data_IF_669287290599
#
_entry.id   IF_669287290599
#
_cell.length_a   1.000
_cell.length_b   1.000
_cell.length_c   1.000
_cell.angle_alpha   90.00
_cell.angle_beta   90.00
_cell.angle_gamma   90.00
#
_symmetry.space_group_name_H-M   'P 1'
#
loop_
_entity.id
_entity.type
_entity.pdbx_description
1 polymer ?
#
# COMPACT_ATOMS: atom_id res chain seq x y z
N UNK A 1 -23.21 -12.41 -8.43
CA UNK A 1 -22.90 -10.94 -7.22
C UNK A 1 -22.09 -11.53 -6.39
N UNK A 2 -21.03 -11.70 -6.18
CA UNK A 2 -19.75 -12.02 -4.59
C UNK A 2 -20.34 -10.93 -4.01
N UNK A 3 -21.47 -10.93 -2.53
CA UNK A 3 -21.36 -10.26 -1.65
C UNK A 3 -19.88 -9.21 -1.10
N UNK A 4 -20.12 -8.23 -1.22
CA UNK A 4 -18.56 -7.83 -0.26
C UNK A 4 -18.66 -8.27 1.04
N UNK A 5 -17.21 -8.79 1.37
CA UNK A 5 -17.03 -8.37 2.63
C UNK A 5 -17.22 -8.01 3.40
N UNK A 6 -17.98 -7.75 4.55
CA UNK A 6 -17.22 -6.42 5.90
C UNK A 6 -16.16 -6.39 6.23
N UNK A 7 -15.20 -5.17 6.25
CA UNK A 7 -14.77 -4.87 6.66
C UNK A 7 -14.04 -3.82 7.87
N UNK A 8 -15.42 -3.74 8.31
CA UNK A 8 -15.18 -1.93 9.09
C UNK A 8 -14.97 -2.19 10.24
N UNK A 9 -14.26 -1.64 11.10
CA UNK A 9 -14.01 -1.51 12.36
C UNK A 9 -12.70 -0.69 12.32
N UNK A 10 -11.85 -1.59 13.76
CA UNK A 10 -10.70 -0.58 13.67
C UNK A 10 -9.27 -1.71 13.96
N UNK A 11 -8.56 -1.03 13.01
CA UNK A 11 -7.23 -2.41 12.43
C UNK A 11 -5.54 -1.75 12.89
N UNK A 12 -5.71 -2.07 13.79
CA UNK A 12 -3.69 -2.22 14.32
C UNK A 12 -2.98 -3.29 13.82
N UNK A 13 -1.82 -2.23 13.49
CA UNK A 13 -0.55 -2.88 12.55
C UNK A 13 -0.07 -4.43 13.60
N UNK A 14 0.08 -5.57 12.94
CA UNK A 14 0.69 -6.65 13.54
C UNK A 14 2.28 -6.57 12.80
N UNK A 15 2.84 -6.07 13.36
CA UNK A 15 4.58 -6.04 13.04
C UNK A 15 5.26 -7.13 12.95
N UNK A 16 4.88 -8.56 13.69
CA UNK A 16 5.82 -10.08 13.83
C UNK A 16 5.01 -10.59 12.75
N UNK A 17 3.92 -9.84 11.93
CA UNK A 17 3.87 -10.56 10.45
C UNK A 17 3.62 -10.22 9.52
N UNK A 18 3.45 -8.79 9.71
CA UNK A 18 4.00 -7.61 8.54
C UNK A 18 5.48 -7.59 7.87
N UNK A 19 5.44 -7.93 6.70
CA UNK A 19 6.83 -7.43 5.59
C UNK A 19 7.45 -6.41 6.69
N UNK A 20 8.95 -6.28 6.40
CA UNK A 20 9.68 -5.46 6.33
C UNK A 20 10.13 -4.52 5.26
N UNK A 21 9.92 -3.15 4.90
CA UNK A 21 10.60 -2.23 4.54
C UNK A 21 11.64 -2.67 3.49
N UNK A 22 12.62 -2.62 4.80
CA UNK A 22 14.01 -2.63 4.37
C UNK A 22 14.75 -3.99 3.86
N UNK A 23 13.97 -5.14 4.19
CA UNK A 23 13.91 -6.51 3.59
C UNK A 23 13.47 -6.65 1.99
N UNK A 24 12.47 -5.62 1.72
CA UNK A 24 11.84 -5.65 0.36
C UNK A 24 12.66 -4.78 -0.53
N UNK A 25 12.87 -3.73 0.03
CA UNK A 25 13.81 -3.00 -0.91
C UNK A 25 15.37 -3.55 -1.10
N UNK A 26 16.08 -4.49 -0.23
CA UNK A 26 16.85 -5.38 -0.48
C UNK A 26 16.70 -6.08 -1.45
N UNK A 27 15.56 -6.97 -1.79
CA UNK A 27 15.06 -7.97 -2.59
C UNK A 27 15.07 -6.93 -4.16
N UNK A 28 14.21 -6.11 -4.14
CA UNK A 28 14.33 -5.10 -5.22
C UNK A 28 15.60 -4.60 -5.83
N UNK A 29 16.53 -4.41 -4.47
CA UNK A 29 18.31 -4.02 -5.14
C UNK A 29 18.69 -5.50 -5.65
N UNK A 30 18.41 -6.26 -4.73
CA UNK A 30 19.14 -8.01 -5.40
C UNK A 30 18.73 -8.22 -6.80
N UNK A 31 17.20 -7.99 -7.09
CA UNK A 31 16.82 -8.39 -8.70
C UNK A 31 17.27 -7.21 -9.76
N UNK A 32 17.34 -6.27 -9.22
CA UNK A 32 17.99 -4.95 -10.15
C UNK A 32 19.27 -5.43 -10.33
N UNK A 33 20.25 -5.56 -9.67
CA UNK A 33 21.67 -6.12 -10.39
C UNK A 33 21.64 -7.42 -10.94
N UNK A 34 20.84 -8.44 -10.04
CA UNK A 34 20.45 -10.03 -11.17
C UNK A 34 20.30 -9.64 -12.62
N UNK A 35 19.47 -8.71 -12.89
CA UNK A 35 19.03 -8.34 -14.05
C UNK A 35 20.40 -7.58 -14.99
N UNK A 36 20.79 -6.85 -14.32
CA UNK A 36 22.13 -5.72 -14.92
C UNK A 36 23.55 -6.89 -15.04
N UNK A 37 23.48 -7.74 -14.23
CA UNK A 37 24.43 -8.76 -14.53
C UNK A 37 23.97 -9.54 -15.76
N UNK A 38 22.87 -10.22 -16.37
CA UNK A 38 22.12 -10.91 -17.24
C UNK A 38 22.13 -10.16 -18.11
N UNK A 39 22.31 -9.00 -18.20
CA UNK A 39 22.39 -7.87 -19.74
C UNK A 39 23.28 -7.85 -20.47
N UNK A 40 24.43 -7.63 -18.91
CA UNK A 40 26.12 -7.41 -19.54
C UNK A 40 26.80 -8.71 -20.29
N UNK A 41 26.35 -9.53 -19.88
CA UNK A 41 26.77 -11.50 -20.33
C UNK A 41 25.88 -11.45 -21.72
N UNK A 42 24.61 -10.88 -21.68
CA UNK A 42 23.84 -11.08 -22.99
C UNK A 42 24.64 -10.04 -24.52
N UNK A 43 25.15 -8.80 -23.87
CA UNK A 43 25.96 -7.89 -24.61
C UNK A 43 27.82 -8.60 -24.82
N UNK A 44 27.93 -8.90 -23.74
CA UNK A 44 29.42 -9.42 -24.55
C UNK A 44 29.22 -10.84 -25.29
N UNK A 45 27.78 -11.83 -25.35
CA UNK A 45 27.89 -12.50 -26.64
C UNK A 45 27.07 -11.75 -27.64
N UNK A 46 27.29 -10.67 -27.93
CA UNK A 46 27.09 -10.03 -29.02
C UNK A 46 25.00 -10.13 -29.53
N UNK A 47 24.67 -10.28 -28.57
CA UNK A 47 23.14 -10.28 -28.18
C UNK A 47 22.56 -9.18 -27.69
N UNK A 48 22.51 -8.37 -28.46
CA UNK A 48 21.75 -7.15 -28.28
C UNK A 48 20.31 -7.11 -27.03
N UNK A 49 20.05 -6.48 -26.27
CA UNK A 49 18.94 -6.22 -25.33
C UNK A 49 17.72 -5.23 -25.84
N UNK A 50 16.74 -5.46 -25.84
CA UNK A 50 15.65 -4.32 -26.65
C UNK A 50 14.83 -4.03 -25.25
N UNK A 51 15.00 -4.31 -23.87
CA UNK A 51 14.34 -4.07 -22.72
C UNK A 51 14.30 -2.87 -22.36
N UNK A 52 13.37 -2.32 -21.36
CA UNK A 52 13.57 -1.00 -20.59
C UNK A 52 14.66 -0.67 -19.79
N UNK A 53 15.34 0.48 -19.72
CA UNK A 53 16.33 0.72 -18.93
C UNK A 53 16.44 0.27 -17.13
N UNK A 54 17.13 0.07 -16.83
CA UNK A 54 17.19 -0.30 -15.23
C UNK A 54 17.16 1.01 -14.30
N UNK A 55 16.67 0.63 -13.44
CA UNK A 55 16.46 1.65 -12.66
C UNK A 55 17.96 2.06 -11.90
N UNK A 56 18.16 3.22 -11.68
CA UNK A 56 19.51 3.71 -10.96
C UNK A 56 19.42 4.03 -9.74
N UNK A 57 20.35 3.83 -8.89
CA UNK A 57 20.72 3.82 -7.50
C UNK A 57 19.54 5.26 -7.06
N UNK A 58 18.91 6.31 -7.91
CA UNK A 58 18.35 7.40 -7.10
C UNK A 58 17.41 7.13 -7.57
N UNK A 59 16.87 6.47 -8.53
CA UNK A 59 15.42 5.83 -8.74
C UNK A 59 14.85 5.18 -7.34
N UNK A 60 15.87 3.66 -7.27
CA UNK A 60 15.60 2.95 -5.83
C UNK A 60 15.44 3.92 -5.02
N UNK A 61 16.59 4.89 -4.57
CA UNK A 61 16.44 5.73 -3.19
C UNK A 61 14.76 6.48 -2.96
N UNK A 62 14.68 7.07 -4.62
CA UNK A 62 13.17 7.64 -4.59
C UNK A 62 12.24 6.62 -4.31
N UNK A 63 12.27 5.30 -4.72
CA UNK A 63 10.93 4.51 -4.93
C UNK A 63 11.17 3.76 -3.12
N UNK A 64 12.04 3.89 -2.42
CA UNK A 64 12.20 3.63 -0.98
C UNK A 64 11.38 4.83 -0.05
N UNK A 65 11.94 6.06 -0.60
CA UNK A 65 10.86 6.92 0.26
C UNK A 65 9.42 6.93 0.36
N UNK A 66 9.07 6.98 -0.99
CA UNK A 66 7.86 6.75 -1.55
C UNK A 66 6.82 5.94 -0.60
N UNK A 67 7.25 4.78 -0.73
CA UNK A 67 7.36 3.19 0.18
C UNK A 67 7.19 3.45 1.40
N UNK A 68 8.02 3.79 1.71
CA UNK A 68 8.24 4.28 3.50
C UNK A 68 7.04 5.05 3.73
N UNK A 69 7.02 6.39 2.76
CA UNK A 69 5.37 7.08 3.25
C UNK A 69 4.35 6.35 3.18
N UNK A 70 4.15 5.53 2.34
CA UNK A 70 3.02 4.95 1.76
C UNK A 70 2.45 3.94 2.85
N UNK A 71 3.27 3.05 3.19
CA UNK A 71 3.44 2.32 4.40
C UNK A 71 3.66 2.28 5.59
N UNK A 72 3.83 3.80 5.87
CA UNK A 72 3.68 4.56 7.91
C UNK A 72 2.23 3.80 8.55
N UNK A 73 1.17 4.10 7.79
CA UNK A 73 0.13 4.17 8.70
C UNK A 73 0.23 2.55 9.49
N UNK A 74 -0.04 2.79 10.68
CA UNK A 74 -0.36 1.61 11.74
C UNK A 74 -1.09 1.20 12.12
N UNK A 75 -2.39 2.17 11.53
CA UNK A 75 -3.86 2.46 12.50
C UNK A 75 -5.18 2.22 11.46
N UNK A 76 -5.83 1.30 11.04
CA UNK A 76 -6.56 2.16 10.29
C UNK A 76 -8.27 1.84 10.39
N UNK A 77 -9.05 2.75 10.19
CA UNK A 77 -9.82 3.09 10.69
C UNK A 77 -11.01 3.24 9.12
N UNK A 78 -11.91 1.82 9.26
CA UNK A 78 -12.95 1.56 8.36
C UNK A 78 -14.31 1.31 8.03
N UNK A 79 -14.95 2.19 7.48
CA UNK A 79 -16.25 2.53 7.32
C UNK A 79 -16.77 1.94 5.89
N UNK A 80 -17.96 0.72 6.12
CA UNK A 80 -18.28 0.52 4.94
C UNK A 80 -19.66 0.48 5.04
N UNK A 81 -20.29 0.86 3.85
CA UNK A 81 -21.98 0.58 4.13
C UNK A 81 -22.13 0.16 2.41
N UNK A 82 -23.50 0.15 1.81
CA UNK A 82 -24.15 0.02 0.83
C UNK A 82 -23.54 0.96 -0.44
N UNK A 83 -23.17 2.48 0.41
CA UNK A 83 -22.86 3.02 -0.58
C UNK A 83 -21.57 3.56 -1.49
N UNK A 84 -20.45 2.65 -0.42
CA UNK A 84 -19.06 2.91 0.32
C UNK A 84 -17.98 2.25 0.91
N UNK A 85 -17.34 2.93 0.62
CA UNK A 85 -16.22 2.30 1.46
C UNK A 85 -14.97 2.78 1.71
N UNK A 86 -14.42 3.40 2.92
CA UNK A 86 -13.99 4.72 3.28
C UNK A 86 -12.72 3.76 4.68
N UNK A 87 -11.60 4.06 4.36
CA UNK A 87 -10.40 3.89 4.54
C UNK A 87 -9.28 5.04 5.46
N UNK A 88 -9.64 5.43 6.58
CA UNK A 88 -9.00 6.19 7.31
C UNK A 88 -7.79 5.86 7.88
N UNK A 89 -6.57 6.30 7.06
CA UNK A 89 -5.31 5.85 7.87
C UNK A 89 -4.58 7.02 8.67
N UNK A 90 -3.63 6.94 9.81
CA UNK A 90 -3.60 7.52 10.40
C UNK A 90 -2.00 7.99 9.76
N UNK A 91 -2.04 9.17 9.65
CA UNK A 91 -1.22 9.99 9.38
C UNK A 91 -0.84 10.22 7.50
N UNK A 92 -2.04 9.79 7.19
CA UNK A 92 -2.11 10.10 5.47
C UNK A 92 -4.01 10.17 4.97
N UNK A 93 -4.05 10.32 3.58
CA UNK A 93 -5.38 10.59 3.15
C UNK A 93 -6.22 9.61 3.26
N UNK A 94 -7.24 9.12 3.26
CA UNK A 94 -8.27 8.20 3.26
C UNK A 94 -8.20 7.89 2.02
N UNK A 95 -8.69 6.60 1.81
CA UNK A 95 -8.94 5.71 1.05
C UNK A 95 -10.25 5.76 0.69
N UNK A 96 -10.83 6.57 -0.37
CA UNK A 96 -12.31 5.95 -0.35
C UNK A 96 -12.98 5.35 -1.75
N UNK A 97 -13.92 4.71 -1.50
CA UNK A 97 -14.26 4.39 -3.02
C UNK A 97 -16.06 4.01 -2.82
N UNK A 98 -16.92 4.91 -3.71
CA UNK A 98 -17.99 4.81 -3.72
C UNK A 98 -18.54 3.47 -4.75
N UNK A 99 -19.11 2.86 -4.36
CA UNK A 99 -20.84 1.91 -4.98
C UNK A 99 -21.20 2.38 -5.52
N UNK A 100 -21.29 2.29 -7.03
CA UNK A 100 -22.32 3.13 -7.99
C UNK A 100 -22.58 2.08 -8.65
N UNK A 101 -22.77 0.84 -7.99
CA UNK A 101 -23.22 -0.68 -8.65
C UNK A 101 -22.39 -0.79 -9.98
N UNK A 102 -21.34 -0.82 -9.98
CA UNK A 102 -20.92 -1.14 -11.72
C UNK A 102 -19.31 -2.33 -11.25
N UNK A 103 -19.00 -2.36 -9.86
CA UNK A 103 -18.05 -2.81 -8.94
C UNK A 103 -16.42 -2.17 -9.51
N UNK A 104 -16.82 -1.28 -10.32
CA UNK A 104 -15.52 -0.59 -10.85
C UNK A 104 -15.63 0.76 -10.53
N UNK A 105 -15.11 1.58 -9.72
CA UNK A 105 -15.42 2.86 -10.13
C UNK A 105 -13.96 3.54 -10.65
N UNK A 106 -14.04 4.56 -11.35
CA UNK A 106 -12.98 5.59 -12.21
C UNK A 106 -13.24 6.78 -12.34
N UNK A 107 -12.11 7.56 -11.28
CA UNK A 107 -11.77 9.25 -11.32
C UNK A 107 -10.67 9.77 -11.66
N UNK A 108 -10.99 10.42 -12.88
CA UNK A 108 -10.08 11.46 -13.55
C UNK A 108 -9.93 12.72 -12.84
N UNK A 109 -8.60 12.79 -12.25
CA UNK A 109 -8.51 14.52 -11.79
C UNK A 109 -7.25 14.76 -12.23
N UNK A 110 -6.37 16.43 -11.77
CA UNK A 110 -5.42 17.12 -12.07
C UNK A 110 -4.32 16.20 -12.04
N UNK A 111 -4.31 15.21 -11.06
CA UNK A 111 -3.21 14.40 -10.16
C UNK A 111 -3.15 13.06 -10.89
N UNK A 112 -4.23 12.60 -11.58
CA UNK A 112 -4.20 11.04 -12.01
C UNK A 112 -5.28 10.43 -12.49
N UNK A 113 -4.99 8.98 -12.58
CA UNK A 113 -6.49 8.21 -12.32
C UNK A 113 -6.45 7.55 -10.72
N UNK A 114 -7.68 7.57 -10.51
CA UNK A 114 -7.82 6.66 -9.12
C UNK A 114 -8.96 6.08 -9.63
N UNK A 115 -9.22 4.79 -9.52
CA UNK A 115 -9.59 3.18 -9.31
C UNK A 115 -9.94 2.91 -8.24
N UNK A 116 -11.14 2.50 -8.25
CA UNK A 116 -11.09 1.22 -6.83
C UNK A 116 -12.17 0.25 -7.26
N UNK A 117 -12.75 -0.65 -6.49
CA UNK A 117 -13.42 -1.49 -6.76
C UNK A 117 -13.02 -2.83 -6.05
N UNK A 118 -14.06 -3.98 -6.17
CA UNK A 118 -14.23 -4.87 -5.33
C UNK A 118 -13.43 -6.19 -6.74
N UNK A 119 -12.29 -6.77 -6.20
CA UNK A 119 -11.89 -8.15 -7.02
C UNK A 119 -12.28 -9.50 -6.23
N UNK A 120 -13.57 -10.13 -6.41
CA UNK A 120 -13.77 -10.73 -5.65
C UNK A 120 -14.04 -10.68 -4.30
N UNK A 121 -13.61 -11.00 -3.08
CA UNK A 121 -13.42 -11.03 -2.16
C UNK A 121 -12.38 -9.33 -1.56
N UNK A 122 -11.39 -9.43 -2.43
CA UNK A 122 -10.46 -8.24 -2.55
C UNK A 122 -11.05 -6.65 -2.97
N UNK A 123 -11.23 -5.45 -1.95
CA UNK A 123 -11.20 -4.05 -1.99
C UNK A 123 -9.45 -3.51 -2.64
N UNK A 124 -10.21 -3.25 -4.10
CA UNK A 124 -8.48 -2.56 -3.78
C UNK A 124 -8.72 -1.04 -4.56
N UNK A 125 -7.94 -0.32 -4.44
CA UNK A 125 -7.33 1.15 -4.65
C UNK A 125 -6.27 1.16 -5.69
N UNK A 126 -6.19 2.03 -6.91
CA UNK A 126 -5.57 2.11 -7.20
C UNK A 126 -5.04 3.85 -8.08
N UNK A 127 -3.79 4.49 -7.62
CA UNK A 127 -3.78 5.44 -7.93
C UNK A 127 -2.66 5.51 -9.42
N UNK A 128 -2.86 5.93 -10.35
CA UNK A 128 -1.73 6.16 -11.40
C UNK A 128 -1.67 7.70 -11.69
N UNK A 129 -0.60 8.78 -10.99
CA UNK A 129 0.10 9.58 -11.53
C UNK A 129 0.81 10.01 -12.67
N UNK A 130 0.39 11.37 -13.31
CA UNK A 130 0.88 11.52 -14.27
C UNK A 130 2.27 11.84 -14.15
N UNK A 131 3.25 11.78 -12.98
CA UNK A 131 4.15 11.70 -13.09
C UNK A 131 5.15 10.18 -13.23
N UNK A 132 4.56 9.04 -13.50
CA UNK A 132 4.29 7.76 -13.67
C UNK A 132 4.78 7.57 -12.24
N UNK A 133 4.22 7.34 -11.47
CA UNK A 133 3.92 6.81 -9.90
C UNK A 133 2.74 5.92 -9.65
N UNK A 134 2.57 4.46 -9.67
CA UNK A 134 1.76 3.68 -9.81
C UNK A 134 1.59 3.27 -8.37
N UNK A 135 0.31 3.24 -7.93
CA UNK A 135 0.35 3.11 -6.15
C UNK A 135 -0.82 2.22 -6.29
N UNK A 136 -1.01 0.69 -5.44
CA UNK A 136 -2.05 -0.39 -5.41
C UNK A 136 -2.02 -0.75 -4.27
N UNK A 137 -3.06 -0.52 -3.69
CA UNK A 137 -4.28 -0.96 -2.58
C UNK A 137 -4.88 -1.91 -2.42
N UNK A 138 -4.72 -3.71 -2.30
CA UNK A 138 -4.90 -4.33 -2.07
C UNK A 138 -5.72 -5.17 -0.54
N UNK A 139 -6.94 -4.71 0.03
CA UNK A 139 -7.24 -5.06 1.66
C UNK A 139 -8.19 -6.38 1.00
N UNK A 140 -7.77 -7.55 2.04
CA UNK A 140 -8.63 -8.64 2.15
C UNK A 140 -8.50 -9.15 3.45
N UNK A 141 -9.31 -9.72 4.20
CA UNK A 141 -9.66 -10.58 5.38
C UNK A 141 -8.95 -11.88 5.13
N UNK A 142 -8.35 -11.52 6.36
CA UNK A 142 -7.57 -12.72 6.60
C UNK A 142 -8.19 -13.96 7.11
N UNK A 143 -7.63 -15.62 7.30
CA UNK A 143 -8.18 -16.57 7.39
C UNK A 143 -8.86 -16.32 8.64
N UNK A 144 -8.72 -15.85 9.63
CA UNK A 144 -9.59 -15.40 11.00
C UNK A 144 -10.55 -14.54 10.54
N UNK A 145 -11.34 -14.00 11.43
CA UNK A 145 -12.21 -12.72 11.44
C UNK A 145 -11.85 -11.49 11.96
N UNK A 146 -10.43 -11.57 12.69
CA UNK A 146 -9.78 -10.52 13.64
C UNK A 146 -8.83 -10.30 13.15
N UNK A 147 -8.37 -10.51 11.43
CA UNK A 147 -7.19 -10.32 10.22
C UNK A 147 -7.91 -9.11 9.26
N UNK A 148 -6.79 -8.81 9.05
CA UNK A 148 -6.72 -8.03 7.64
C UNK A 148 -5.80 -8.15 7.02
N UNK A 149 -5.61 -7.97 5.80
CA UNK A 149 -4.34 -7.87 5.05
C UNK A 149 -4.47 -7.09 4.02
N UNK A 150 -3.39 -5.97 3.90
CA UNK A 150 -3.38 -4.74 3.12
C UNK A 150 -1.90 -5.12 2.29
N UNK A 151 -1.87 -5.39 1.00
CA UNK A 151 -0.92 -5.59 0.06
C UNK A 151 -1.14 -3.94 -0.65
N UNK A 152 0.41 -3.43 -0.78
CA UNK A 152 0.56 -2.45 -0.81
C UNK A 152 1.90 -2.21 -2.43
N UNK A 153 1.61 -2.15 -3.36
CA UNK A 153 2.64 -1.99 -4.60
C UNK A 153 2.79 -0.65 -4.99
N UNK A 154 3.82 -0.26 -4.91
CA UNK A 154 4.54 0.78 -5.08
C UNK A 154 5.26 0.77 -6.67
N UNK A 155 5.00 1.73 -7.75
CA UNK A 155 5.82 1.89 -9.19
C UNK A 155 6.22 3.08 -9.27
N UNK A 156 7.40 3.39 -9.92
CA UNK A 156 7.59 4.21 -10.67
C UNK A 156 8.12 4.32 -12.14
N UNK A 157 7.88 5.28 -13.17
CA UNK A 157 8.33 4.92 -14.16
C UNK A 157 10.12 4.45 -14.50
N UNK A 158 10.86 4.95 -13.59
CA UNK A 158 11.96 5.07 -13.43
C UNK A 158 12.72 3.63 -12.90
N UNK A 159 11.75 3.22 -12.24
CA UNK A 159 12.11 1.49 -11.26
C UNK A 159 10.55 0.82 -11.63
N UNK A 160 10.87 0.07 -12.96
CA UNK A 160 9.51 -0.55 -13.98
C UNK A 160 9.16 -1.81 -12.70
N UNK A 161 10.46 -2.37 -11.24
CA UNK A 161 10.08 -3.01 -10.45
C UNK A 161 8.63 -3.00 -9.63
N UNK A 162 8.05 -3.09 -9.11
CA UNK A 162 7.39 -3.35 -8.30
C UNK A 162 8.02 -3.37 -6.91
N UNK A 163 7.83 -2.64 -5.96
CA UNK A 163 8.01 -2.34 -4.70
C UNK A 163 6.95 -3.24 -3.84
N UNK A 164 6.67 -4.37 -3.30
CA UNK A 164 5.30 -4.68 -3.09
C UNK A 164 5.77 -5.13 -1.36
N UNK A 165 4.72 -4.58 -0.67
CA UNK A 165 4.55 -4.68 0.70
C UNK A 165 3.38 -5.45 1.50
N UNK A 166 3.38 -6.32 2.16
CA UNK A 166 2.56 -7.06 2.70
C UNK A 166 2.50 -6.65 4.60
N UNK A 167 1.30 -5.86 5.00
CA UNK A 167 0.98 -5.69 6.01
C UNK A 167 -0.03 -6.40 6.84
N UNK A 168 -0.22 -7.39 7.78
CA UNK A 168 -1.18 -7.48 8.35
C UNK A 168 -1.43 -6.61 9.72
N UNK A 169 -2.55 -6.60 9.93
CA UNK A 169 -3.54 -5.89 11.08
C UNK A 169 -4.57 -7.12 11.87
N UNK A 170 -4.48 -6.92 13.25
CA UNK A 170 -5.27 -7.46 14.06
C UNK A 170 -6.60 -5.89 14.25
N UNK A 171 -7.61 -6.71 14.25
CA UNK A 171 -8.70 -5.74 15.46
C UNK A 171 -8.64 -5.19 16.36
N UNK A 172 -9.02 -4.33 16.92
CA UNK A 172 -8.75 -3.80 18.17
C UNK A 172 -9.69 -2.67 18.64
N UNK A 173 -10.13 -2.55 20.07
CA UNK A 173 -10.97 -1.69 20.50
C UNK A 173 -10.29 -0.27 20.86
N UNK A 174 -10.54 0.55 20.40
CA UNK A 174 -10.35 2.40 20.84
C UNK A 174 -10.54 2.31 21.98
N UNK A 175 -11.43 1.60 22.43
CA UNK A 175 -12.04 2.50 24.08
C UNK A 175 -11.56 1.29 25.09
N UNK A 176 -11.16 -0.15 24.81
CA UNK A 176 -10.52 -0.85 25.85
C UNK A 176 -9.23 -0.95 26.10
N UNK A 177 -8.60 0.00 25.36
CA UNK A 177 -7.10 0.23 25.64
C UNK A 177 -6.28 1.27 26.25
N UNK A 178 -8.06 2.03 26.95
CA UNK A 178 -7.29 3.04 28.00
C UNK A 178 -6.45 4.84 27.42
N UNK A 179 -6.47 4.48 25.93
CA UNK A 179 -5.74 5.32 25.88
C UNK A 179 -5.94 6.61 24.43
N UNK A 180 -5.92 7.96 24.89
CA UNK A 180 -6.22 8.75 24.38
C UNK A 180 -4.89 9.53 23.76
N UNK A 181 -4.61 9.51 22.38
CA UNK A 181 -3.83 9.60 21.78
C UNK A 181 -4.24 11.13 20.78
N UNK A 182 -2.94 12.06 21.06
CA UNK A 182 -3.63 13.12 20.66
C UNK A 182 -2.18 13.52 19.89
N UNK A 183 -2.24 14.58 19.13
CA UNK A 183 -1.21 15.02 17.92
C UNK A 183 -1.05 16.34 18.55
N UNK A 184 0.00 16.58 19.36
CA UNK A 184 0.63 17.67 19.36
C UNK A 184 2.13 18.42 18.65
N UNK A 185 1.72 20.05 18.55
CA UNK A 185 2.78 20.33 17.43
C UNK A 185 3.67 20.10 17.99
N UNK A 186 4.32 19.97 19.02
CA UNK A 186 5.51 19.66 19.80
C UNK A 186 6.51 18.71 20.32
N UNK A 187 5.61 17.36 20.16
CA UNK A 187 6.11 16.34 20.59
C UNK A 187 5.28 15.40 19.84
N UNK A 188 4.99 14.83 18.50
CA UNK A 188 4.51 14.40 17.98
C UNK A 188 3.00 14.18 18.45
N UNK A 189 2.86 12.64 18.62
CA UNK A 189 1.97 11.86 19.05
C UNK A 189 2.13 11.52 20.34
N UNK A 190 1.05 12.11 21.54
CA UNK A 190 1.16 11.59 23.14
C UNK A 190 -0.28 11.47 23.22
N UNK A 191 0.68 9.95 23.55
CA UNK A 191 -0.75 8.65 24.32
C UNK A 191 -0.98 8.98 25.81
N UNK A 192 -1.74 9.22 26.17
CA UNK A 192 -2.30 9.15 27.97
C UNK A 192 -3.53 8.57 28.11
N UNK A 193 -2.80 7.32 29.36
CA UNK A 193 -4.05 6.87 29.75
C UNK A 193 -4.91 7.57 30.78
N UNK A 194 -6.18 7.04 30.56
CA UNK A 194 -7.44 7.51 31.57
C UNK A 194 -7.30 6.71 32.56
N UNK A 195 -6.83 8.05 33.75
CA UNK A 195 -7.30 7.44 35.13
C UNK A 195 -8.83 7.51 35.29
#
# INVERSE_FOLDING_TARGET
IATPIDMSGHWEIDYSRSDNLQSQLNSVSRQVQREAARRSRLAEEGRGFTGSPLPGGRDLVTLARLAEIITEPALLDIMQDDARVRVKRDNSFALICENDGSGLTATNDVLGVQRCGWDGEQLFFSLALQDGLDITHRLSRGGDSDSLLLVTSVETAAARVPLVVSQYFTRYDPEALGYRCQRTLTKGKVCTTQQ
#
